data_IF_578429403952
#
_entry.id   IF_578429403952
#
_cell.length_a   1.000
_cell.length_b   1.000
_cell.length_c   1.000
_cell.angle_alpha   90.00
_cell.angle_beta   90.00
_cell.angle_gamma   90.00
#
_symmetry.space_group_name_H-M   'P 1'
#
loop_
_entity.id
_entity.type
_entity.pdbx_description
1 polymer ?
#
# COMPACT_ATOMS: atom_id res chain seq x y z
N UNK A 1 3.22 12.93 21.33
CA UNK A 1 4.33 12.67 20.80
C UNK A 1 4.14 11.94 19.74
N UNK A 2 3.49 10.44 20.41
CA UNK A 2 2.58 9.27 19.39
C UNK A 2 2.03 10.20 18.28
N UNK A 3 0.82 10.96 18.40
CA UNK A 3 0.33 11.34 17.18
C UNK A 3 0.96 12.18 15.96
N UNK A 4 2.39 12.58 16.62
CA UNK A 4 2.93 13.06 15.54
C UNK A 4 3.33 12.62 14.91
N UNK A 5 4.85 10.81 15.78
CA UNK A 5 4.60 10.04 14.64
C UNK A 5 4.24 9.54 13.55
N UNK A 6 2.72 9.26 13.86
CA UNK A 6 1.56 8.70 13.13
C UNK A 6 1.60 9.25 12.22
N UNK A 7 1.13 11.06 12.23
CA UNK A 7 1.29 11.83 11.34
C UNK A 7 2.17 11.81 10.55
N UNK A 8 3.64 11.76 10.65
CA UNK A 8 4.75 12.05 10.23
C UNK A 8 4.58 10.47 8.75
N UNK A 9 3.91 9.34 9.80
CA UNK A 9 3.53 8.61 8.64
C UNK A 9 3.36 8.16 7.21
N UNK A 10 2.01 9.37 7.85
CA UNK A 10 1.53 9.71 6.26
C UNK A 10 2.27 10.34 4.92
N UNK A 11 3.36 10.67 5.34
CA UNK A 11 4.05 11.69 4.51
C UNK A 11 4.74 10.60 3.44
N UNK A 12 4.90 9.04 3.95
CA UNK A 12 5.79 8.49 3.06
C UNK A 12 4.36 7.75 2.03
N UNK A 13 5.69 7.63 1.25
CA UNK A 13 4.86 6.82 -0.29
C UNK A 13 5.81 5.42 -0.02
N UNK A 14 5.30 4.52 0.12
CA UNK A 14 5.75 3.08 0.10
C UNK A 14 5.85 2.27 -0.88
N UNK A 15 6.74 1.36 -1.70
CA UNK A 15 6.38 0.50 -1.80
C UNK A 15 5.60 -1.11 -1.42
N UNK A 16 4.98 -1.98 -2.01
CA UNK A 16 4.82 -3.37 -0.97
C UNK A 16 5.16 -4.70 -1.85
N UNK A 17 5.53 -5.92 -1.05
CA UNK A 17 5.56 -6.93 -2.00
C UNK A 17 4.53 -7.78 -2.05
N UNK A 18 4.65 -8.89 -2.93
CA UNK A 18 3.61 -10.09 -2.93
C UNK A 18 2.13 -8.92 -3.81
N UNK A 19 1.33 -9.93 -3.64
CA UNK A 19 -0.23 -10.18 -4.30
C UNK A 19 -1.01 -10.24 -3.22
N UNK A 20 -0.89 -10.49 -1.80
CA UNK A 20 -1.16 -9.99 -1.23
C UNK A 20 -0.86 -9.47 0.72
N UNK A 21 -1.88 -9.31 0.94
CA UNK A 21 -1.39 -9.32 2.81
C UNK A 21 -0.93 -9.58 3.45
N UNK A 22 0.38 -10.32 3.43
CA UNK A 22 1.25 -11.07 4.15
C UNK A 22 2.06 -10.34 5.16
N UNK A 23 2.44 -10.96 6.10
CA UNK A 23 3.11 -11.00 7.45
C UNK A 23 4.26 -9.40 7.44
N UNK A 24 4.36 -10.10 6.57
CA UNK A 24 6.08 -8.64 6.28
C UNK A 24 5.70 -7.18 6.36
N UNK A 25 4.49 -7.55 5.22
CA UNK A 25 3.96 -5.80 4.73
C UNK A 25 3.11 -6.15 6.13
N UNK A 26 2.48 -6.43 6.46
CA UNK A 26 1.27 -6.14 7.89
C UNK A 26 2.47 -5.68 8.81
N UNK A 27 4.29 -6.06 8.95
CA UNK A 27 4.81 -5.21 10.03
C UNK A 27 5.41 -3.79 9.58
N UNK A 28 5.51 -3.89 8.37
CA UNK A 28 5.79 -2.67 7.72
C UNK A 28 4.74 -1.64 7.79
N UNK A 29 3.61 -1.84 7.07
CA UNK A 29 2.11 -1.06 7.56
C UNK A 29 2.25 -0.28 8.80
N UNK A 30 1.94 -1.62 9.66
CA UNK A 30 1.78 -1.16 11.53
C UNK A 30 3.15 -0.24 11.83
N UNK A 31 4.79 -0.82 11.21
CA UNK A 31 5.54 0.19 11.65
C UNK A 31 5.82 2.06 10.98
N UNK A 32 5.41 2.00 9.69
CA UNK A 32 5.32 3.22 9.34
C UNK A 32 4.33 3.79 9.14
N UNK A 33 2.81 3.25 8.83
CA UNK A 33 1.59 3.84 8.85
C UNK A 33 1.03 5.03 7.84
N UNK A 34 1.91 4.47 6.49
CA UNK A 34 2.54 5.00 5.10
C UNK A 34 0.78 6.48 4.63
N UNK A 35 1.13 7.15 3.95
CA UNK A 35 -0.18 7.92 3.64
C UNK A 35 -0.47 7.34 1.97
N UNK A 36 0.58 6.90 1.53
CA UNK A 36 0.17 6.42 0.10
C UNK A 36 1.24 5.05 0.00
N UNK A 37 0.48 3.92 -1.09
CA UNK A 37 1.27 2.81 -1.27
C UNK A 37 1.39 2.63 -3.34
N UNK A 38 2.75 2.18 -3.48
CA UNK A 38 2.36 2.31 -4.64
C UNK A 38 2.63 1.05 -5.12
N UNK A 39 1.79 0.49 -6.15
CA UNK A 39 1.97 -1.07 -6.65
C UNK A 39 2.79 -0.45 -7.83
N UNK A 40 3.35 -1.66 -8.10
CA UNK A 40 3.72 -2.31 -9.72
C UNK A 40 3.45 -3.60 -10.48
N UNK A 41 3.50 -3.82 -11.42
CA UNK A 41 3.16 -5.01 -12.05
C UNK A 41 2.85 -6.06 -11.05
N UNK A 42 4.46 -6.33 -10.84
CA UNK A 42 4.45 -7.45 -10.01
C UNK A 42 3.61 -7.88 -8.62
N UNK A 43 2.50 -7.09 -8.54
CA UNK A 43 1.81 -6.92 -7.41
C UNK A 43 0.23 -6.75 -7.65
N UNK A 44 0.02 -7.08 -9.18
CA UNK A 44 -1.14 -7.09 -9.55
C UNK A 44 -1.13 -8.90 -10.42
N UNK A 45 -2.15 -9.28 -10.36
CA UNK A 45 -2.29 -10.32 -11.33
C UNK A 45 -3.76 -10.11 -11.90
N UNK A 46 -4.84 -10.23 -11.11
CA UNK A 46 -6.18 -9.86 -12.04
C UNK A 46 -6.69 -8.53 -11.39
N UNK A 47 -7.79 -7.94 -11.78
CA UNK A 47 -8.80 -6.89 -10.96
C UNK A 47 -8.97 -7.48 -9.59
N UNK A 48 -9.18 -8.30 -9.66
CA UNK A 48 -10.30 -9.06 -8.34
C UNK A 48 -9.44 -9.28 -7.34
N UNK A 49 -7.97 -9.84 -7.75
CA UNK A 49 -7.28 -9.89 -6.48
C UNK A 49 -6.45 -8.44 -6.16
N UNK A 50 -6.43 -7.76 -7.07
CA UNK A 50 -5.85 -6.41 -6.84
C UNK A 50 -7.15 -5.05 -5.55
N UNK A 51 -8.12 -5.72 -5.90
CA UNK A 51 -9.26 -4.98 -5.50
C UNK A 51 -9.53 -5.72 -4.21
N UNK A 52 -8.94 -6.84 -3.95
CA UNK A 52 -9.35 -7.48 -2.57
C UNK A 52 -8.04 -6.81 -1.76
N UNK A 53 -6.67 -6.90 -2.25
CA UNK A 53 -5.42 -6.59 -1.76
C UNK A 53 -5.58 -5.00 -1.14
N UNK A 54 -6.76 -4.35 -2.09
CA UNK A 54 -6.81 -2.94 -1.74
C UNK A 54 -7.43 -2.70 -0.20
N UNK A 55 -8.37 -3.63 0.13
CA UNK A 55 -9.22 -3.82 1.00
C UNK A 55 -8.81 -4.24 2.19
N UNK A 56 -7.75 -5.60 1.95
CA UNK A 56 -7.63 -6.00 3.30
C UNK A 56 -5.90 -4.74 3.96
N UNK A 57 -5.87 -4.07 2.85
CA UNK A 57 -4.95 -3.41 3.54
C UNK A 57 -5.53 -1.86 3.72
N UNK A 58 -6.79 -1.37 3.85
CA UNK A 58 -7.29 -0.55 4.26
C UNK A 58 -8.12 -0.68 5.47
N UNK A 59 -8.57 -2.28 5.69
CA UNK A 59 -9.41 -2.81 6.60
C UNK A 59 -7.58 -2.77 7.92
N UNK A 60 -6.77 -3.26 7.43
CA UNK A 60 -5.45 -3.59 8.44
C UNK A 60 -5.20 -2.21 9.42
N UNK A 61 -4.94 -1.18 8.15
CA UNK A 61 -4.32 0.51 8.64
C UNK A 61 -6.23 0.95 9.11
N UNK A 62 -6.87 0.77 9.11
CA UNK A 62 -8.10 1.36 9.80
C UNK A 62 -7.83 2.68 9.48
N UNK A 63 -7.67 3.38 8.08
CA UNK A 63 -7.75 4.47 7.42
C UNK A 63 -8.05 4.23 5.37
N UNK A 64 -7.71 5.08 5.18
CA UNK A 64 -7.97 4.92 3.32
C UNK A 64 -6.28 5.94 2.75
N UNK A 65 -5.11 4.57 2.82
CA UNK A 65 -4.04 5.47 2.31
C UNK A 65 -4.53 5.73 0.50
N UNK A 66 -3.63 6.72 -0.30
CA UNK A 66 -3.62 6.59 -1.21
C UNK A 66 -2.96 5.49 -2.30
N UNK A 67 -3.75 5.22 -3.39
CA UNK A 67 -3.00 3.80 -3.83
C UNK A 67 -2.74 4.21 -5.21
N UNK A 68 -0.96 4.24 -5.86
CA UNK A 68 -0.49 4.68 -6.83
C UNK A 68 -0.26 3.87 -7.58
N UNK A 69 -0.06 3.47 -8.97
CA UNK A 69 0.56 2.66 -9.95
C UNK A 69 1.73 3.14 -10.55
N UNK A 70 2.53 2.49 -10.88
CA UNK A 70 3.45 3.07 -12.11
C UNK A 70 3.24 2.34 -13.50
N UNK A 71 1.80 3.08 -13.83
CA UNK A 71 1.30 2.67 -15.36
C UNK A 71 2.14 3.55 -16.15
N UNK A 72 3.21 2.70 -16.66
CA UNK A 72 4.01 3.52 -18.10
C UNK A 72 3.26 2.85 -18.81
N UNK A 73 2.31 3.16 -19.86
CA UNK A 73 1.92 3.21 -21.63
C UNK A 73 2.93 3.34 -22.27
N UNK A 74 3.27 1.90 -22.95
CA UNK A 74 3.87 1.99 -24.24
C UNK A 74 3.58 2.96 -24.88
N UNK A 75 4.81 3.67 -25.63
CA UNK A 75 4.29 5.11 -26.59
C UNK A 75 5.19 3.84 -27.76
N UNK A 76 3.94 3.26 -28.34
CA UNK A 76 3.87 3.02 -29.46
C UNK A 76 3.67 3.82 -30.71
#
# INVERSE_FOLDING_TARGET
>A
MENLEKDLGKLFLIGIQGTSLNSENMKALKSILPGAIIFFSRNIEDKYQLSKFIEDIKNFLDYEPLFCIDQRSEER
#
